data_IF_061376613933
#
_entry.id   IF_061376613933
#
_cell.length_a   1.000
_cell.length_b   1.000
_cell.length_c   1.000
_cell.angle_alpha   90.00
_cell.angle_beta   90.00
_cell.angle_gamma   90.00
#
_symmetry.space_group_name_H-M   'P 1'
#
loop_
_entity.id
_entity.type
_entity.pdbx_description
1 polymer ?
#
# COMPACT_ATOMS: atom_id res chain seq x y z
N UNK A 1 33.92 -19.43 22.12
CA UNK A 1 34.01 -20.35 21.00
C UNK A 1 33.70 -19.65 19.53
N UNK A 2 33.98 -19.73 18.60
CA UNK A 2 33.87 -18.46 17.48
C UNK A 2 32.67 -19.18 16.55
N UNK A 3 31.59 -18.58 15.96
CA UNK A 3 30.50 -18.90 15.52
C UNK A 3 30.39 -19.52 14.37
N UNK A 4 29.66 -20.14 13.77
CA UNK A 4 29.38 -20.96 12.21
C UNK A 4 29.83 -19.58 11.27
N UNK A 5 29.23 -18.60 11.31
CA UNK A 5 28.89 -17.61 10.75
C UNK A 5 30.35 -16.87 10.24
N UNK A 6 31.10 -16.69 11.81
CA UNK A 6 32.66 -16.15 11.60
C UNK A 6 33.42 -17.04 10.99
N UNK A 7 33.36 -18.07 11.24
CA UNK A 7 34.36 -19.12 10.52
C UNK A 7 34.14 -19.24 9.03
N UNK A 8 32.77 -19.65 8.93
CA UNK A 8 32.25 -19.25 7.27
C UNK A 8 33.01 -17.78 6.56
N UNK A 9 32.73 -16.56 7.47
CA UNK A 9 33.13 -15.87 6.99
C UNK A 9 34.71 -15.65 6.30
N UNK A 10 35.59 -16.13 7.71
CA UNK A 10 36.83 -16.11 7.39
C UNK A 10 37.62 -17.16 6.42
N UNK A 11 36.64 -18.24 5.82
CA UNK A 11 36.99 -19.11 5.25
C UNK A 11 36.76 -19.10 3.56
N UNK A 12 35.69 -18.08 3.44
CA UNK A 12 35.03 -17.39 1.86
C UNK A 12 35.57 -16.41 1.97
N UNK A 13 36.30 -15.80 2.31
CA UNK A 13 37.03 -14.57 1.77
C UNK A 13 38.13 -14.81 1.74
N UNK A 14 38.66 -15.82 2.19
CA UNK A 14 39.93 -16.60 1.69
C UNK A 14 40.37 -17.61 0.88
N UNK A 15 39.23 -18.58 0.28
CA UNK A 15 39.01 -19.50 -0.29
C UNK A 15 38.54 -19.72 -1.25
N UNK A 16 38.99 -19.38 -2.78
CA UNK A 16 38.14 -19.61 -3.90
C UNK A 16 37.36 -21.44 -4.06
N UNK A 17 38.02 -22.60 -3.58
CA UNK A 17 37.50 -23.72 -3.42
C UNK A 17 36.50 -24.11 -2.55
N UNK A 18 36.30 -24.93 -2.81
CA UNK A 18 35.20 -25.90 -1.79
C UNK A 18 35.66 -25.87 -0.53
N UNK A 19 34.71 -25.92 0.85
CA UNK A 19 35.32 -25.93 1.76
C UNK A 19 34.54 -26.83 2.93
N UNK A 20 34.99 -26.84 3.99
CA UNK A 20 34.27 -27.32 4.89
C UNK A 20 34.22 -26.75 5.97
N UNK A 21 32.92 -26.18 6.60
CA UNK A 21 33.24 -25.75 8.52
C UNK A 21 32.73 -26.84 9.66
N UNK A 22 32.88 -26.96 10.78
CA UNK A 22 32.60 -27.65 11.89
C UNK A 22 32.14 -26.58 13.05
N UNK A 23 30.92 -26.82 13.35
CA UNK A 23 30.24 -26.03 14.34
C UNK A 23 29.65 -27.45 15.29
N UNK A 24 29.41 -27.15 16.90
CA UNK A 24 29.20 -27.41 17.95
C UNK A 24 29.93 -27.38 18.67
N UNK A 25 29.10 -27.81 19.97
CA UNK A 25 29.77 -27.54 21.49
C UNK A 25 30.72 -28.74 21.67
N UNK A 26 29.90 -29.98 21.61
CA UNK A 26 30.67 -31.19 22.17
C UNK A 26 29.89 -32.69 20.83
N UNK A 27 30.97 -33.63 20.78
CA UNK A 27 30.68 -34.40 19.70
C UNK A 27 29.36 -35.05 19.73
N UNK A 28 28.31 -34.82 20.22
CA UNK A 28 26.84 -35.46 20.42
C UNK A 28 26.24 -34.11 19.57
N UNK A 29 26.89 -32.77 19.36
CA UNK A 29 26.15 -31.99 18.97
C UNK A 29 26.89 -31.43 17.45
N UNK A 30 28.08 -31.77 16.96
CA UNK A 30 28.68 -31.69 15.75
C UNK A 30 27.65 -31.46 14.47
N UNK A 31 28.07 -30.22 13.85
CA UNK A 31 27.43 -30.59 12.76
C UNK A 31 28.65 -30.01 11.57
N UNK A 32 29.02 -30.63 10.42
CA UNK A 32 29.44 -30.13 9.48
C UNK A 32 28.96 -30.16 7.84
N UNK A 33 29.21 -28.44 7.68
CA UNK A 33 28.84 -27.91 6.83
C UNK A 33 29.65 -27.99 5.61
N UNK A 34 29.32 -28.43 4.63
CA UNK A 34 30.24 -28.22 3.14
C UNK A 34 29.75 -27.15 2.23
N UNK A 35 30.83 -26.34 1.37
CA UNK A 35 30.10 -25.39 0.86
C UNK A 35 31.20 -25.22 -0.55
N UNK A 36 30.47 -25.24 -1.15
CA UNK A 36 31.12 -24.75 -2.74
C UNK A 36 30.68 -23.28 -3.29
N UNK A 37 31.87 -23.15 -4.49
CA UNK A 37 31.78 -21.92 -4.90
C UNK A 37 32.02 -22.08 -6.28
N UNK A 38 31.08 -20.89 -6.87
CA UNK A 38 31.11 -20.85 -8.24
C UNK A 38 30.85 -19.57 -9.08
N UNK A 39 31.90 -18.56 -9.65
CA UNK A 39 31.48 -17.74 -9.98
C UNK A 39 30.06 -17.21 -10.98
N UNK A 40 29.46 -16.35 -10.87
CA UNK A 40 28.87 -15.70 -11.44
C UNK A 40 28.78 -14.32 -11.88
N UNK A 41 29.43 -14.24 -13.43
CA UNK A 41 29.53 -12.43 -13.42
C UNK A 41 31.01 -11.89 -12.85
N UNK A 42 30.59 -10.87 -11.76
CA UNK A 42 31.69 -10.54 -11.21
C UNK A 42 31.61 -11.03 -9.61
N UNK A 43 30.55 -11.41 -9.60
CA UNK A 43 30.13 -12.21 -8.10
C UNK A 43 30.89 -13.61 -7.65
N UNK A 44 30.75 -14.09 -6.80
CA UNK A 44 30.81 -15.55 -6.34
C UNK A 44 29.24 -16.25 -5.24
N UNK A 45 28.92 -17.03 -6.00
CA UNK A 45 27.73 -17.76 -5.17
C UNK A 45 28.16 -19.35 -4.42
N UNK A 46 27.77 -18.84 -3.70
CA UNK A 46 28.38 -20.18 -2.61
C UNK A 46 26.92 -20.72 -2.02
N UNK A 47 26.83 -21.96 -2.26
CA UNK A 47 26.16 -23.12 -2.34
C UNK A 47 26.72 -23.58 -0.95
N UNK A 48 25.69 -24.17 0.09
CA UNK A 48 25.94 -25.42 1.10
C UNK A 48 24.95 -25.99 2.01
N UNK A 49 25.10 -27.14 2.11
CA UNK A 49 24.33 -28.22 2.87
C UNK A 49 25.16 -28.70 4.07
N UNK A 50 24.44 -29.07 4.91
CA UNK A 50 25.19 -29.69 6.41
C UNK A 50 24.39 -30.56 6.78
N UNK A 51 25.38 -31.31 7.29
CA UNK A 51 24.92 -33.11 8.11
C UNK A 51 25.52 -33.16 9.50
N UNK A 52 24.47 -33.97 10.37
CA UNK A 52 24.55 -34.34 11.86
C UNK A 52 25.79 -35.23 12.13
N UNK A 53 26.62 -34.99 12.33
CA UNK A 53 27.68 -36.22 12.71
C UNK A 53 28.04 -37.11 11.47
N UNK A 54 27.94 -36.68 10.24
CA UNK A 54 28.54 -37.40 9.12
C UNK A 54 29.76 -36.40 8.49
N UNK A 55 30.76 -36.06 8.90
CA UNK A 55 31.46 -35.62 7.97
C UNK A 55 31.77 -35.85 6.47
N UNK A 56 31.45 -36.87 5.87
CA UNK A 56 31.47 -37.67 4.71
C UNK A 56 30.44 -37.32 4.17
N UNK A 57 29.20 -36.42 4.42
CA UNK A 57 27.92 -36.53 3.95
C UNK A 57 28.12 -36.05 2.64
N UNK A 58 28.94 -34.76 1.91
CA UNK A 58 29.78 -34.11 1.01
C UNK A 58 29.37 -35.24 -0.17
N UNK A 59 30.12 -36.72 0.23
CA UNK A 59 30.36 -38.04 -0.91
C UNK A 59 29.18 -38.12 -1.63
N UNK A 60 27.65 -37.88 -0.88
CA UNK A 60 26.77 -38.25 -1.34
C UNK A 60 26.33 -38.08 -2.85
N UNK A 61 25.67 -39.18 -3.41
CA UNK A 61 25.11 -38.98 -4.55
C UNK A 61 23.80 -37.81 -4.66
N UNK A 62 23.02 -37.66 -3.49
CA UNK A 62 21.49 -37.09 -3.32
C UNK A 62 21.79 -35.94 -2.52
N UNK A 63 22.98 -35.62 -3.09
CA UNK A 63 23.49 -34.39 -2.14
C UNK A 63 22.85 -33.24 -3.15
N UNK A 64 22.30 -32.10 -2.58
CA UNK A 64 21.49 -31.51 -2.89
C UNK A 64 22.00 -29.92 -2.49
N UNK A 65 23.21 -28.86 -2.35
CA UNK A 65 23.47 -27.77 -1.92
C UNK A 65 22.72 -26.41 -2.35
N UNK A 66 21.83 -26.04 -1.74
CA UNK A 66 21.03 -24.59 -1.61
C UNK A 66 22.04 -23.33 -1.64
N UNK A 67 21.58 -22.14 -2.60
CA UNK A 67 22.52 -21.30 -2.41
C UNK A 67 22.35 -20.38 -1.14
N UNK A 68 23.83 -20.63 -0.30
CA UNK A 68 24.08 -20.02 0.82
C UNK A 68 23.94 -18.28 1.11
N UNK A 69 24.96 -17.31 0.30
CA UNK A 69 25.34 -16.44 -0.01
C UNK A 69 26.05 -16.14 -1.01
N UNK A 70 25.68 -14.73 -1.80
CA UNK A 70 27.20 -14.43 -2.94
C UNK A 70 27.84 -13.50 -1.64
N UNK A 71 29.29 -13.71 -2.66
CA UNK A 71 30.26 -13.10 -2.38
C UNK A 71 30.80 -11.60 -3.17
N UNK A 72 30.92 -10.42 -3.09
CA UNK A 72 31.03 -9.91 -3.97
C UNK A 72 31.75 -8.38 -3.46
N UNK A 73 32.73 -7.75 -3.88
CA UNK A 73 34.04 -6.54 -3.29
C UNK A 73 34.09 -7.04 -2.05
N UNK A 74 34.56 -8.07 -1.53
CA UNK A 74 34.64 -8.52 -0.44
C UNK A 74 33.58 -8.32 0.73
N UNK A 75 32.76 -8.61 0.30
CA UNK A 75 31.06 -8.79 1.56
C UNK A 75 30.70 -9.55 0.63
N UNK A 76 29.91 -10.30 2.14
CA UNK A 76 29.27 -11.46 2.23
C UNK A 76 27.66 -11.60 2.46
N UNK A 77 26.59 -11.40 1.36
CA UNK A 77 25.59 -10.94 1.53
C UNK A 77 24.80 -12.79 1.53
N UNK A 78 24.11 -12.86 2.63
CA UNK A 78 23.27 -13.93 3.46
C UNK A 78 22.07 -14.19 2.66
N UNK A 79 21.48 -15.33 1.57
CA UNK A 79 20.48 -15.66 0.56
C UNK A 79 19.95 -16.50 2.24
N UNK A 80 20.56 -17.62 2.51
CA UNK A 80 19.69 -18.64 2.95
C UNK A 80 20.21 -18.30 4.91
N UNK A 81 19.44 -17.50 5.58
CA UNK A 81 19.85 -17.73 7.35
C UNK A 81 20.03 -18.83 7.99
N UNK A 82 18.95 -19.78 7.67
CA UNK A 82 19.01 -21.34 8.48
C UNK A 82 20.25 -21.80 8.05
N UNK A 83 21.11 -21.99 7.07
CA UNK A 83 22.23 -22.41 6.66
C UNK A 83 23.50 -21.99 7.40
N UNK A 84 23.37 -20.85 7.89
CA UNK A 84 24.22 -20.65 8.81
C UNK A 84 23.91 -20.29 10.37
N UNK A 85 22.85 -20.62 10.49
CA UNK A 85 22.24 -20.85 12.25
C UNK A 85 21.61 -18.85 12.82
N UNK A 86 21.88 -18.08 11.65
CA UNK A 86 21.49 -16.67 12.11
C UNK A 86 20.27 -16.53 12.34
N UNK A 87 19.23 -17.34 12.41
CA UNK A 87 17.87 -17.14 12.42
C UNK A 87 17.86 -16.80 14.14
N UNK A 88 18.57 -17.63 14.64
CA UNK A 88 18.42 -17.64 16.20
C UNK A 88 18.75 -16.59 17.20
N UNK A 89 18.07 -15.61 16.48
CA UNK A 89 18.35 -14.08 17.14
C UNK A 89 19.74 -13.35 17.73
N UNK A 90 20.43 -14.04 16.98
CA UNK A 90 21.93 -13.31 16.80
C UNK A 90 21.71 -11.71 16.10
N UNK A 91 22.09 -10.87 16.80
CA UNK A 91 21.57 -9.24 15.85
C UNK A 91 23.02 -8.35 15.78
N UNK A 92 23.86 -9.15 15.83
CA UNK A 92 25.20 -8.73 15.52
C UNK A 92 25.96 -9.81 14.83
N UNK A 93 25.98 -9.71 12.92
CA UNK A 93 26.84 -9.35 12.53
C UNK A 93 28.22 -9.01 12.24
N UNK A 94 29.26 -9.79 11.44
CA UNK A 94 30.55 -9.03 11.26
C UNK A 94 30.23 -7.81 10.03
N UNK A 95 31.26 -6.96 10.35
CA UNK A 95 31.17 -5.76 9.76
C UNK A 95 30.82 -5.87 7.52
N UNK A 96 31.14 -7.19 6.99
CA UNK A 96 31.45 -7.59 5.49
C UNK A 96 30.60 -8.24 5.46
N UNK A 97 29.35 -8.40 6.51
CA UNK A 97 28.32 -9.29 6.34
C UNK A 97 26.65 -9.23 6.21
N UNK A 98 26.18 -9.04 5.16
CA UNK A 98 24.75 -8.26 5.25
C UNK A 98 23.78 -9.30 4.89
N UNK A 99 22.42 -9.32 5.24
CA UNK A 99 21.58 -10.10 4.96
C UNK A 99 21.06 -9.36 3.49
N UNK A 100 20.80 -10.47 2.57
CA UNK A 100 20.52 -10.18 1.17
C UNK A 100 19.36 -9.23 0.97
N UNK A 101 18.25 -9.54 1.92
CA UNK A 101 17.03 -9.10 1.60
C UNK A 101 16.85 -7.46 2.79
N UNK A 102 17.46 -7.02 3.64
CA UNK A 102 18.39 -6.46 4.39
C UNK A 102 18.51 -5.21 3.17
N UNK A 103 19.43 -5.63 2.10
CA UNK A 103 20.15 -4.80 1.13
C UNK A 103 18.66 -3.97 0.18
N UNK A 104 17.63 -5.87 0.12
CA UNK A 104 16.50 -5.23 -1.22
C UNK A 104 15.57 -4.05 -0.28
N UNK A 105 15.30 -4.07 0.79
CA UNK A 105 14.67 -3.06 1.65
C UNK A 105 15.24 -1.93 1.16
N UNK A 106 16.61 -1.76 1.80
CA UNK A 106 17.14 -0.40 1.58
C UNK A 106 17.40 0.26 0.34
N UNK A 107 17.74 -0.53 -0.85
CA UNK A 107 17.78 -0.26 -2.53
C UNK A 107 16.49 0.64 -2.76
N UNK A 108 15.23 -0.43 -2.22
CA UNK A 108 14.01 0.21 -2.82
C UNK A 108 13.48 1.04 -2.38
N UNK A 109 13.56 1.63 -0.97
CA UNK A 109 13.23 2.24 -0.31
C UNK A 109 14.35 3.85 -0.81
N UNK A 110 15.77 3.95 -1.26
CA UNK A 110 16.52 4.45 -2.06
C UNK A 110 15.85 5.02 -3.46
N UNK A 111 15.47 4.10 -3.81
CA UNK A 111 14.55 4.13 -5.50
C UNK A 111 13.32 4.47 -4.75
N UNK A 112 12.86 4.47 -3.59
CA UNK A 112 11.66 5.57 -3.56
C UNK A 112 11.53 6.67 -3.20
N UNK A 113 12.36 7.10 -2.37
CA UNK A 113 13.01 8.41 -1.70
C UNK A 113 13.65 9.85 -2.21
N UNK A 114 14.53 8.77 -3.23
CA UNK A 114 15.71 9.88 -4.29
C UNK A 114 15.44 9.51 -5.55
N UNK A 115 15.28 8.42 -6.55
CA UNK A 115 15.26 8.37 -8.01
C UNK A 115 13.77 8.87 -8.15
N UNK A 116 12.49 8.40 -7.58
CA UNK A 116 11.27 8.32 -7.79
C UNK A 116 10.82 9.83 -7.45
N UNK A 117 11.29 10.57 -6.39
CA UNK A 117 11.17 11.40 -6.15
C UNK A 117 11.43 12.39 -7.05
N UNK A 118 12.53 12.58 -7.65
CA UNK A 118 13.55 13.29 -8.41
C UNK A 118 12.77 13.23 -9.67
N UNK A 119 12.51 11.80 -10.26
CA UNK A 119 11.79 11.71 -11.58
C UNK A 119 10.30 12.07 -11.70
N UNK A 120 9.90 12.07 -10.63
CA UNK A 120 8.01 12.31 -10.12
C UNK A 120 8.56 13.88 -10.33
N UNK A 121 9.12 14.89 -9.42
CA UNK A 121 8.82 15.79 -9.80
C UNK A 121 9.48 16.76 -10.80
N UNK A 122 10.26 15.95 -11.88
CA UNK A 122 10.82 16.70 -13.32
C UNK A 122 9.96 16.36 -14.52
N UNK A 123 9.14 15.30 -13.84
CA UNK A 123 7.14 15.38 -14.43
C UNK A 123 6.86 16.64 -15.16
N UNK A 124 6.49 16.61 -15.89
CA UNK A 124 5.52 18.07 -16.54
C UNK A 124 4.39 17.84 -16.40
N UNK A 125 3.31 18.49 -15.69
CA UNK A 125 2.07 18.23 -15.87
C UNK A 125 1.04 18.85 -17.00
N UNK A 126 0.08 17.87 -17.50
CA UNK A 126 -1.00 18.82 -17.88
C UNK A 126 -2.53 18.93 -17.47
N UNK A 127 -2.81 20.03 -18.41
CA UNK A 127 -3.97 20.38 -17.63
C UNK A 127 -4.95 19.27 -17.93
N UNK A 128 -5.95 18.52 -17.27
CA UNK A 128 -7.11 18.17 -17.47
C UNK A 128 -8.15 19.20 -18.01
N UNK A 129 -8.58 18.64 -19.21
CA UNK A 129 -9.79 19.67 -20.19
C UNK A 129 -10.90 18.47 -20.81
N UNK A 130 -10.36 17.23 -20.56
CA UNK A 130 -11.25 15.90 -20.92
C UNK A 130 -12.40 16.47 -20.04
N UNK A 131 -13.65 16.27 -20.24
CA UNK A 131 -15.17 15.93 -19.50
C UNK A 131 -15.07 14.92 -18.73
N UNK A 132 -14.93 13.78 -19.23
CA UNK A 132 -14.45 12.53 -18.62
C UNK A 132 -13.76 12.49 -16.99
N UNK A 133 -12.57 12.50 -17.38
CA UNK A 133 -11.56 12.59 -16.81
C UNK A 133 -11.57 14.02 -15.56
N UNK A 134 -12.41 15.15 -15.90
CA UNK A 134 -12.87 16.41 -15.09
C UNK A 134 -14.01 15.83 -14.14
N UNK A 135 -14.75 14.97 -14.43
CA UNK A 135 -15.63 14.76 -13.42
C UNK A 135 -15.03 13.46 -12.60
N UNK A 136 -14.03 12.63 -13.29
CA UNK A 136 -14.09 11.46 -12.16
C UNK A 136 -12.65 12.62 -11.15
N UNK A 137 -12.17 13.85 -11.59
CA UNK A 137 -11.41 14.44 -10.36
C UNK A 137 -12.33 15.88 -9.39
N UNK A 138 -13.86 15.35 -9.95
CA UNK A 138 -14.72 15.96 -9.24
C UNK A 138 -15.14 15.11 -8.31
N UNK A 139 -15.49 13.76 -8.64
CA UNK A 139 -15.81 12.72 -8.07
C UNK A 139 -15.13 12.47 -6.66
N UNK A 140 -13.82 12.42 -7.37
CA UNK A 140 -12.37 12.12 -6.14
C UNK A 140 -12.65 12.74 -5.08
N UNK A 141 -12.42 14.48 -5.76
CA UNK A 141 -11.81 16.17 -4.49
C UNK A 141 -13.55 15.68 -3.62
N UNK A 142 -14.53 15.64 -4.22
CA UNK A 142 -16.22 15.37 -3.21
C UNK A 142 -15.44 14.20 -2.59
N UNK A 143 -15.25 13.12 -2.92
CA UNK A 143 -15.24 11.82 -1.42
C UNK A 143 -14.20 12.40 -0.36
N UNK A 144 -12.69 13.17 -0.95
CA UNK A 144 -12.30 13.37 -0.13
C UNK A 144 -12.42 14.44 1.02
N UNK A 145 -13.02 15.41 0.40
CA UNK A 145 -13.69 16.79 1.50
C UNK A 145 -15.11 16.13 2.76
N UNK A 146 -15.52 14.56 2.48
CA UNK A 146 -16.26 14.42 3.34
C UNK A 146 -15.89 13.13 4.41
N UNK A 147 -14.49 12.91 4.11
CA UNK A 147 -13.58 12.47 4.61
C UNK A 147 -12.96 12.94 5.81
N UNK A 148 -13.08 11.85 7.45
CA UNK A 148 -12.65 12.87 8.95
C UNK A 148 -10.93 13.31 8.39
N UNK A 149 -10.49 14.40 8.27
CA UNK A 149 -8.76 14.78 8.12
C UNK A 149 -8.90 14.86 6.09
N UNK A 150 -9.14 15.18 5.60
CA UNK A 150 -9.57 15.92 4.16
C UNK A 150 -7.75 15.78 3.85
N UNK A 151 -7.14 14.46 2.97
CA UNK A 151 -5.87 15.02 2.76
C UNK A 151 -5.66 14.37 1.13
N UNK A 152 -4.76 14.93 0.16
CA UNK A 152 -5.05 14.28 -0.81
C UNK A 152 -3.23 13.32 -0.66
N UNK A 153 -3.24 11.91 -0.95
CA UNK A 153 -2.37 11.48 -0.81
C UNK A 153 -1.32 11.45 -2.15
N UNK A 154 0.15 11.86 -1.63
CA UNK A 154 1.04 12.01 -2.44
C UNK A 154 1.19 10.52 -3.43
N UNK A 155 1.72 10.44 -4.31
CA UNK A 155 2.02 9.61 -5.24
C UNK A 155 2.75 8.86 -4.82
N UNK A 156 3.25 7.33 -4.63
CA UNK A 156 4.17 6.62 -4.08
C UNK A 156 4.72 5.67 -4.88
N UNK A 157 5.51 5.14 -5.10
CA UNK A 157 6.13 3.06 -5.84
C UNK A 157 6.34 2.37 -4.67
N UNK A 158 5.73 0.80 -5.30
CA UNK A 158 5.82 0.27 -4.44
C UNK A 158 7.06 -0.56 -4.94
N UNK A 159 7.48 -1.39 -3.82
CA UNK A 159 9.03 -2.11 -4.37
C UNK A 159 9.28 -2.32 -5.67
N UNK A 160 10.44 -1.84 -6.34
CA UNK A 160 10.34 -1.97 -7.97
C UNK A 160 11.43 -3.60 -7.61
N UNK A 161 12.61 -3.43 -7.23
CA UNK A 161 13.86 -4.68 -6.92
C UNK A 161 12.96 -5.76 -6.35
N UNK A 162 13.53 -7.01 -6.23
CA UNK A 162 13.58 -7.96 -5.83
C UNK A 162 14.72 -8.89 -5.36
N UNK A 163 15.19 -9.89 -4.47
CA UNK A 163 16.15 -10.41 -4.48
C UNK A 163 17.19 -10.58 -5.73
N UNK A 164 16.40 -11.40 -6.78
CA UNK A 164 17.01 -11.50 -7.97
C UNK A 164 17.79 -10.36 -9.00
N UNK A 165 16.92 -9.14 -9.07
CA UNK A 165 17.55 -7.77 -9.03
C UNK A 165 18.94 -7.20 -8.33
N UNK A 166 18.69 -7.61 -6.93
CA UNK A 166 19.94 -7.19 -6.40
C UNK A 166 20.92 -8.46 -6.45
N UNK A 167 20.73 -9.69 -6.90
CA UNK A 167 21.63 -10.64 -6.90
C UNK A 167 22.64 -10.33 -8.27
N UNK A 168 21.73 -9.99 -9.62
CA UNK A 168 21.87 -9.85 -11.23
C UNK A 168 22.62 -8.48 -10.73
N UNK A 169 22.57 -7.13 -9.87
CA UNK A 169 23.29 -6.14 -9.90
C UNK A 169 24.36 -6.09 -9.21
N UNK A 170 25.05 -7.45 -8.30
CA UNK A 170 26.15 -8.26 -7.01
C UNK A 170 26.96 -8.66 -8.61
N UNK A 171 26.53 -9.20 -9.64
CA UNK A 171 27.13 -10.02 -10.27
C UNK A 171 27.34 -8.78 -11.87
N UNK A 172 27.09 -8.01 -11.34
CA UNK A 172 27.04 -6.95 -12.48
C UNK A 172 26.66 -6.72 -13.54
N UNK A 173 25.28 -7.61 -13.91
CA UNK A 173 24.55 -7.92 -14.95
C UNK A 173 23.64 -6.35 -15.03
N UNK A 174 23.32 -5.44 -14.15
CA UNK A 174 22.26 -4.85 -13.91
C UNK A 174 23.01 -4.03 -13.16
N UNK A 175 22.90 -2.09 -13.62
CA UNK A 175 23.32 -1.25 -12.43
C UNK A 175 21.64 -0.69 -12.32
N UNK A 176 21.45 -0.96 -10.72
CA UNK A 176 20.29 -0.81 -9.92
C UNK A 176 19.99 0.57 -10.38
N UNK A 177 20.29 1.66 -10.56
CA UNK A 177 20.00 3.01 -10.41
C UNK A 177 19.17 3.19 -11.87
N UNK A 178 20.10 3.35 -13.17
CA UNK A 178 20.20 2.97 -14.42
C UNK A 178 18.60 2.34 -14.69
N UNK A 179 18.74 0.95 -14.01
CA UNK A 179 17.39 0.15 -14.34
C UNK A 179 15.99 0.92 -13.71
N UNK A 180 16.19 1.46 -12.42
CA UNK A 180 15.21 2.41 -11.78
C UNK A 180 14.90 3.39 -12.73
N UNK A 181 15.85 3.74 -13.36
CA UNK A 181 15.06 5.04 -14.04
C UNK A 181 14.46 4.98 -15.44
N UNK A 182 15.09 3.76 -16.29
CA UNK A 182 14.07 2.99 -17.32
C UNK A 182 13.12 2.05 -17.00
N UNK A 183 13.17 1.73 -15.64
CA UNK A 183 11.24 0.89 -15.33
C UNK A 183 10.56 2.24 -15.34
N UNK A 184 11.13 3.66 -14.27
CA UNK A 184 10.39 4.39 -14.64
C UNK A 184 9.62 5.25 -15.96
N UNK A 185 10.35 5.44 -16.69
CA UNK A 185 10.37 6.15 -17.97
C UNK A 185 9.48 5.40 -18.86
N UNK A 186 9.73 3.84 -19.01
CA UNK A 186 8.58 3.27 -19.55
C UNK A 186 7.75 3.18 -19.40
N UNK A 187 6.77 3.85 -17.92
CA UNK A 187 5.37 3.89 -17.57
C UNK A 187 5.51 5.48 -17.21
N UNK A 188 5.91 6.43 -18.22
CA UNK A 188 6.52 7.90 -18.04
C UNK A 188 4.81 8.51 -17.97
N UNK A 189 4.29 8.25 -19.15
CA UNK A 189 2.71 8.86 -19.76
C UNK A 189 2.03 8.76 -18.38
N UNK A 190 1.95 7.30 -17.70
CA UNK A 190 0.90 7.37 -16.53
C UNK A 190 1.29 7.45 -15.15
N UNK A 191 2.49 8.17 -14.86
CA UNK A 191 2.67 8.59 -14.00
C UNK A 191 2.76 10.51 -14.29
N UNK A 192 2.75 10.98 -15.45
CA UNK A 192 2.26 12.00 -15.89
C UNK A 192 0.49 12.20 -15.83
N UNK A 193 -0.43 11.45 -16.26
CA UNK A 193 -1.54 10.95 -15.80
C UNK A 193 -1.88 11.62 -14.10
N UNK A 194 -0.93 10.67 -13.31
CA UNK A 194 -1.54 10.07 -12.03
C UNK A 194 -0.79 11.65 -11.72
N UNK A 195 0.17 12.39 -12.14
CA UNK A 195 0.60 13.74 -11.80
C UNK A 195 -0.48 14.65 -11.68
N UNK A 196 -0.71 14.66 -12.73
CA UNK A 196 -1.92 15.74 -13.37
C UNK A 196 -3.00 15.62 -12.74
N UNK A 197 -3.70 14.13 -12.16
CA UNK A 197 -4.68 14.02 -11.91
C UNK A 197 -5.03 14.33 -10.48
N UNK A 198 -3.74 13.83 -9.38
CA UNK A 198 -3.88 14.19 -8.28
C UNK A 198 -3.31 16.30 -8.45
N UNK A 199 -2.78 16.84 -8.82
CA UNK A 199 -3.15 18.21 -8.58
C UNK A 199 -4.67 18.83 -9.09
N UNK A 200 -5.05 18.25 -10.09
CA UNK A 200 -6.57 18.65 -10.48
C UNK A 200 -7.30 18.84 -9.33
N UNK A 201 -7.16 17.18 -8.18
CA UNK A 201 -8.03 17.00 -7.09
C UNK A 201 -7.51 18.19 -5.98
N UNK A 202 -6.22 18.35 -5.84
CA UNK A 202 -5.51 18.97 -5.23
C UNK A 202 -6.56 20.47 -5.29
N UNK A 203 -6.36 21.19 -6.54
CA UNK A 203 -7.03 22.06 -6.31
C UNK A 203 -8.84 22.47 -6.42
N UNK A 204 -9.14 21.20 -6.33
CA UNK A 204 -10.93 21.32 -6.45
C UNK A 204 -11.03 20.69 -4.69
N UNK A 205 -10.43 19.92 -3.90
CA UNK A 205 -10.39 19.87 -2.88
C UNK A 205 -9.97 21.53 -2.00
N UNK A 206 -8.73 22.12 -1.97
CA UNK A 206 -8.37 23.67 -1.68
C UNK A 206 -9.90 24.34 -1.95
N UNK A 207 -10.36 24.84 -3.11
CA UNK A 207 -11.22 25.64 -3.94
C UNK A 207 -12.45 25.32 -2.72
N UNK A 208 -12.80 23.79 -2.48
CA UNK A 208 -14.28 23.95 -2.44
C UNK A 208 -15.41 23.72 -3.28
N UNK A 209 -14.51 23.84 -4.76
CA UNK A 209 -15.93 23.93 -5.54
C UNK A 209 -16.94 23.18 -6.13
N UNK A 210 -16.68 21.66 -5.62
CA UNK A 210 -17.24 20.74 -5.90
C UNK A 210 -18.30 19.77 -4.57
N UNK A 211 -18.25 20.96 -3.89
CA UNK A 211 -19.51 20.59 -2.32
C UNK A 211 -20.21 21.93 -2.05
N UNK A 212 -21.31 21.68 -1.40
CA UNK A 212 -22.10 23.11 -1.07
C UNK A 212 -22.04 23.51 0.72
N UNK A 213 -22.49 24.72 0.74
CA UNK A 213 -22.00 25.16 2.47
C UNK A 213 -22.75 24.25 2.79
N UNK A 214 -24.21 24.16 2.39
CA UNK A 214 -25.38 23.10 3.50
C UNK A 214 -24.40 21.15 3.84
N UNK A 215 -24.00 21.02 2.64
CA UNK A 215 -23.27 19.39 2.82
C UNK A 215 -22.51 19.69 3.93
N UNK A 216 -21.08 20.16 3.75
CA UNK A 216 -19.88 20.68 4.49
C UNK A 216 -20.90 20.79 6.11
N UNK A 217 -22.32 21.75 6.34
CA UNK A 217 -22.78 22.08 7.84
C UNK A 217 -23.52 20.33 8.32
N UNK A 218 -24.24 19.96 7.01
CA UNK A 218 -24.57 18.38 7.72
C UNK A 218 -23.36 17.29 7.97
N UNK A 219 -22.35 17.35 7.05
CA UNK A 219 -21.29 16.70 7.59
C UNK A 219 -20.40 16.70 9.00
N UNK A 220 -20.14 18.01 9.00
CA UNK A 220 -19.70 18.45 10.50
C UNK A 220 -20.55 18.46 11.75
N UNK A 221 -21.95 18.59 11.41
CA UNK A 221 -23.17 18.23 12.57
C UNK A 221 -23.14 16.69 12.78
N UNK A 222 -22.96 15.99 11.83
CA UNK A 222 -23.17 14.44 12.05
C UNK A 222 -21.74 13.99 12.65
N UNK A 223 -20.61 14.80 11.97
CA UNK A 223 -19.11 14.17 12.74
C UNK A 223 -19.07 14.73 14.45
N UNK A 224 -19.90 15.61 14.58
CA UNK A 224 -20.00 16.27 15.92
C UNK A 224 -20.46 15.30 17.08
N UNK A 225 -21.08 13.89 16.70
CA UNK A 225 -21.62 13.24 17.74
C UNK A 225 -21.64 11.62 17.25
N UNK A 226 -21.36 10.81 18.02
CA UNK A 226 -20.49 9.13 17.66
C UNK A 226 -22.16 8.42 17.79
N UNK A 227 -22.89 8.47 16.78
CA UNK A 227 -23.90 8.20 16.81
C UNK A 227 -24.38 6.77 15.62
N UNK A 228 -25.00 6.10 16.33
CA UNK A 228 -25.27 4.69 14.97
C UNK A 228 -26.38 5.46 14.64
N UNK A 229 -27.73 5.96 14.75
CA UNK A 229 -28.85 6.59 14.01
C UNK A 229 -29.16 8.01 14.39
N UNK A 230 -29.20 8.71 13.13
CA UNK A 230 -30.05 9.94 13.20
C UNK A 230 -31.11 10.34 12.91
N UNK A 231 -32.10 11.56 13.22
CA UNK A 231 -33.62 11.48 12.80
C UNK A 231 -33.34 12.24 11.95
N UNK A 232 -33.40 12.54 10.58
CA UNK A 232 -33.65 13.09 9.26
C UNK A 232 -34.61 13.76 8.79
N UNK A 233 -35.00 14.87 8.81
CA UNK A 233 -36.25 15.54 8.37
C UNK A 233 -35.55 15.77 6.50
N UNK A 234 -36.70 15.41 5.82
CA UNK A 234 -36.74 15.39 3.96
C UNK A 234 -37.72 16.46 3.96
N UNK A 235 -37.75 17.36 3.47
CA UNK A 235 -38.42 18.09 2.45
C UNK A 235 -38.81 18.25 0.59
N UNK A 236 -39.88 17.81 -0.02
CA UNK A 236 -40.44 17.43 -0.85
C UNK A 236 -41.49 17.66 -1.33
N UNK A 237 -42.09 18.15 -2.30
CA UNK A 237 -42.95 18.44 -3.11
C UNK A 237 -44.53 19.25 -1.90
N UNK A 238 -43.42 20.13 -0.92
CA UNK A 238 -44.35 20.83 -0.15
C UNK A 238 -44.99 19.90 1.21
N UNK A 239 -44.14 18.64 0.77
CA UNK A 239 -44.34 17.83 2.33
C UNK A 239 -42.82 17.55 3.16
N UNK A 240 -43.30 17.45 4.19
CA UNK A 240 -41.99 17.04 5.22
C UNK A 240 -42.09 16.00 5.91
N UNK A 241 -41.38 14.78 6.39
CA UNK A 241 -41.33 13.68 6.73
C UNK A 241 -39.83 13.04 7.73
N UNK A 242 -39.81 13.13 8.57
CA UNK A 242 -38.80 12.57 9.08
C UNK A 242 -38.48 11.34 9.35
N UNK A 243 -37.02 10.59 8.77
CA UNK A 243 -36.98 9.13 9.01
C UNK A 243 -36.03 8.62 9.85
N UNK A 244 -35.21 7.64 10.62
CA UNK A 244 -33.86 7.06 11.15
C UNK A 244 -33.33 7.10 10.33
N UNK A 245 -32.13 7.08 10.48
CA UNK A 245 -30.82 6.29 9.20
C UNK A 245 -29.31 6.33 9.93
N UNK A 246 -28.60 5.70 9.77
CA UNK A 246 -27.37 5.68 9.90
C UNK A 246 -26.53 6.79 9.05
N UNK A 247 -25.96 7.47 10.18
CA UNK A 247 -25.07 8.95 9.68
C UNK A 247 -24.24 8.19 8.24
N UNK A 248 -23.14 7.40 8.36
CA UNK A 248 -22.71 7.08 6.98
C UNK A 248 -22.92 6.50 6.40
N UNK A 249 -24.58 6.66 5.66
CA UNK A 249 -25.42 6.77 4.77
C UNK A 249 -25.71 8.22 4.29
N UNK A 250 -25.89 9.35 4.96
CA UNK A 250 -25.97 10.54 4.57
C UNK A 250 -24.36 10.82 4.48
N UNK A 251 -23.65 10.66 4.36
CA UNK A 251 -22.41 11.30 4.34
C UNK A 251 -21.86 10.61 3.05
N UNK A 252 -22.13 9.15 2.64
CA UNK A 252 -22.03 8.25 1.57
C UNK A 252 -22.92 9.21 0.47
N UNK A 253 -24.36 9.28 0.70
CA UNK A 253 -25.23 10.03 -0.57
C UNK A 253 -24.65 11.14 -0.92
N UNK A 254 -23.79 12.22 0.25
CA UNK A 254 -23.39 13.25 -0.31
C UNK A 254 -21.51 13.04 -1.19
N UNK A 255 -21.08 11.84 -1.08
CA UNK A 255 -19.83 11.66 -1.44
C UNK A 255 -20.15 11.19 -2.79
N UNK A 256 -21.02 10.17 -3.25
CA UNK A 256 -21.54 9.99 -4.49
C UNK A 256 -22.43 10.83 -5.17
N UNK A 257 -22.49 12.22 -4.35
CA UNK A 257 -23.91 12.77 -5.00
C UNK A 257 -24.94 12.14 -5.65
N UNK A 258 -25.32 10.85 -5.00
CA UNK A 258 -26.37 9.68 -5.19
C UNK A 258 -27.85 10.37 -4.84
N UNK A 259 -28.52 9.65 -4.61
CA UNK A 259 -30.02 9.56 -3.82
C UNK A 259 -29.90 8.78 -3.17
N UNK A 260 -31.24 9.08 -1.96
CA UNK A 260 -31.63 7.86 -0.92
C UNK A 260 -32.64 7.16 -1.46
N UNK A 261 -32.21 5.90 -1.50
CA UNK A 261 -33.15 4.77 -1.68
C UNK A 261 -34.15 4.04 -0.25
N UNK A 262 -35.07 3.72 -0.84
CA UNK A 262 -35.50 2.63 0.47
C UNK A 262 -34.65 1.82 1.37
N UNK A 263 -33.67 1.46 0.78
CA UNK A 263 -32.69 0.58 1.92
C UNK A 263 -31.64 1.39 2.81
N UNK A 264 -31.58 2.83 2.21
CA UNK A 264 -30.77 3.55 3.11
C UNK A 264 -31.30 3.96 4.34
N UNK A 265 -32.51 3.71 4.79
CA UNK A 265 -33.21 4.33 6.21
C UNK A 265 -32.96 3.08 7.17
N UNK A 266 -33.35 3.02 8.37
CA UNK A 266 -33.46 2.17 9.59
C UNK A 266 -33.82 0.42 9.18
N UNK A 267 -35.05 0.93 8.31
CA UNK A 267 -36.02 -0.47 8.09
C UNK A 267 -36.06 0.16 6.58
N UNK A 268 -36.37 -0.57 5.69
CA UNK A 268 -36.49 -0.62 4.21
C UNK A 268 -38.16 -0.71 4.12
N UNK A 269 -38.97 -0.74 4.97
CA UNK A 269 -40.50 -0.39 4.98
C UNK A 269 -40.68 1.02 5.84
N UNK A 270 -39.82 1.49 6.81
CA UNK A 270 -40.32 2.98 6.86
C UNK A 270 -39.48 3.83 5.61
N UNK A 271 -38.48 3.45 4.94
CA UNK A 271 -38.09 3.91 3.76
C UNK A 271 -38.93 3.98 2.51
N UNK A 272 -39.52 3.10 2.37
CA UNK A 272 -40.59 3.04 1.34
C UNK A 272 -42.40 3.87 1.80
N UNK A 273 -42.24 4.07 3.67
CA UNK A 273 -43.23 4.87 3.45
C UNK A 273 -43.18 6.38 3.29
N UNK A 274 -41.91 6.81 3.93
CA UNK A 274 -41.24 7.73 3.83
C UNK A 274 -41.64 8.44 2.27
N UNK A 275 -40.90 7.60 1.29
CA UNK A 275 -40.72 7.71 0.18
C UNK A 275 -42.21 8.37 -0.42
N UNK A 276 -43.45 7.52 0.29
CA UNK A 276 -44.83 7.73 -0.64
C UNK A 276 -45.09 8.79 -0.08
N UNK A 277 -44.98 9.03 1.06
CA UNK A 277 -45.21 10.67 2.06
C UNK A 277 -45.51 11.57 1.38
N UNK A 278 -43.70 11.59 1.19
CA UNK A 278 -42.85 12.79 0.26
C UNK A 278 -42.81 13.09 -1.63
N UNK A 279 -44.44 11.86 -1.75
CA UNK A 279 -44.05 11.58 -3.53
C UNK A 279 -42.87 11.72 -4.08
N UNK A 280 -41.95 11.21 -3.60
CA UNK A 280 -40.55 10.55 -3.99
C UNK A 280 -40.98 9.66 -5.14
N UNK A 281 -39.43 9.23 -6.35
CA UNK A 281 -39.19 8.29 -6.58
C UNK A 281 -38.56 7.28 -5.63
N UNK A 282 -39.18 5.96 -6.09
CA UNK A 282 -38.44 5.09 -5.35
C UNK A 282 -36.90 4.51 -6.03
N UNK A 283 -36.39 4.79 -7.28
CA UNK A 283 -34.97 4.92 -7.78
C UNK A 283 -35.30 5.72 -9.06
N UNK A 284 -33.76 6.22 -9.78
CA UNK A 284 -33.48 7.45 -10.72
C UNK A 284 -34.10 6.58 -12.09
N UNK A 285 -34.49 5.30 -12.41
CA UNK A 285 -34.00 5.06 -13.62
C UNK A 285 -35.34 5.04 -14.37
N UNK A 286 -36.38 4.80 -13.00
CA UNK A 286 -37.83 4.55 -13.26
C UNK A 286 -39.11 5.06 -12.69
N UNK A 287 -38.55 6.55 -12.46
CA UNK A 287 -39.62 8.02 -12.06
C UNK A 287 -40.89 8.31 -12.11
N UNK A 288 -41.28 7.49 -13.28
CA UNK A 288 -42.49 8.11 -13.65
C UNK A 288 -42.78 9.82 -13.27
N UNK A 289 -41.79 10.33 -13.95
CA UNK A 289 -41.45 11.86 -13.80
C UNK A 289 -41.55 12.40 -12.35
N UNK A 290 -41.60 11.69 -11.29
CA UNK A 290 -41.37 12.26 -10.13
C UNK A 290 -39.98 12.13 -9.71
N UNK A 291 -39.17 13.63 -8.75
CA UNK A 291 -38.14 13.77 -8.21
C UNK A 291 -37.52 12.49 -7.16
N UNK A 292 -36.25 11.98 -7.44
CA UNK A 292 -35.76 10.99 -6.43
C UNK A 292 -35.15 12.30 -4.74
N UNK A 293 -35.13 11.34 -3.82
CA UNK A 293 -34.79 11.77 -2.46
C UNK A 293 -33.36 11.93 -2.68
N UNK A 294 -32.73 13.26 -2.60
CA UNK A 294 -31.33 13.52 -2.41
C UNK A 294 -31.02 14.39 -1.32
N UNK A 295 -29.66 14.62 -0.97
CA UNK A 295 -28.76 15.39 0.03
C UNK A 295 -29.94 16.61 0.00
N UNK A 296 -30.33 17.53 -1.01
CA UNK A 296 -30.88 18.65 -1.51
C UNK A 296 -32.17 19.02 -0.60
N UNK A 297 -32.60 17.37 -0.63
CA UNK A 297 -33.67 17.72 0.29
C UNK A 297 -33.97 17.80 1.98
N UNK A 298 -32.66 17.72 2.50
CA UNK A 298 -32.42 17.59 4.22
C UNK A 298 -33.17 19.03 4.38
N UNK A 299 -34.00 19.30 5.31
CA UNK A 299 -33.77 20.48 5.85
C UNK A 299 -33.51 20.49 7.47
N UNK A 300 -33.42 19.30 8.67
CA UNK A 300 -33.33 19.03 9.43
C UNK A 300 -32.20 17.90 9.94
N UNK A 301 -31.34 17.74 10.73
CA UNK A 301 -30.99 16.65 11.24
C UNK A 301 -30.84 16.78 12.52
N UNK A 302 -31.34 15.41 13.43
CA UNK A 302 -31.36 15.70 14.75
C UNK A 302 -30.81 14.50 15.54
N UNK A 303 -30.10 14.62 16.55
CA UNK A 303 -29.77 13.23 17.17
C UNK A 303 -30.22 13.43 18.84
N UNK A 304 -31.30 12.90 19.57
CA UNK A 304 -31.72 13.31 20.60
C UNK A 304 -32.40 14.59 20.91
N UNK A 305 -32.11 15.24 21.38
CA UNK A 305 -32.65 16.57 21.61
C UNK A 305 -31.86 17.73 21.13
N UNK A 306 -30.73 17.23 20.40
CA UNK A 306 -29.22 17.98 19.40
C UNK A 306 -29.93 18.60 18.44
N UNK A 307 -29.65 19.36 18.09
CA UNK A 307 -30.13 20.06 16.54
C UNK A 307 -28.31 19.55 15.49
N UNK A 308 -28.29 18.70 14.51
CA UNK A 308 -26.84 18.63 14.35
C UNK A 308 -26.87 19.60 12.78
N UNK A 309 -28.30 19.79 12.51
CA UNK A 309 -28.39 20.80 11.55
C UNK A 309 -29.62 21.15 10.95
N UNK A 310 -30.11 22.46 10.71
CA UNK A 310 -31.13 22.80 10.01
C UNK A 310 -30.73 23.76 9.45
N UNK A 311 -31.19 23.63 8.37
CA UNK A 311 -31.86 24.46 6.92
C UNK A 311 -32.22 25.92 7.08
N UNK A 312 -31.04 26.85 6.47
CA UNK A 312 -31.43 28.70 7.27
C UNK A 312 -32.28 28.98 5.98
#
# INVERSE_FOLDING_TARGET
MERLIDKFAEKVLKTTESFMVESGNCDTDKRYHFFIQCNVGKARYVYGEHSYRDEKFHTDLDLNPKLVAIVADDKIYIVDEFELDIYRGETELPENIFKLIDIVIKENEYVKSVIFADFYKSLKENDITGEELLKECKDEARRILFVKNPVVNESTIESMFNQQDIANSLCGVINLELEAVKRLESKKENWIYKKSYNKKVKELVENRSVVKDYEVKIAEGIRSVDAKTVSVEFELNGRKEFAKMNPHRVIRCMMDNDYFSAYDFETTKRGYELIRKLDAATWRGNNNGKEVLTCRNITKITYKKKELYIRK
#
